data_IF_485287784349
#
_entry.id   IF_485287784349
#
_cell.length_a   1.000
_cell.length_b   1.000
_cell.length_c   1.000
_cell.angle_alpha   90.00
_cell.angle_beta   90.00
_cell.angle_gamma   90.00
#
_symmetry.space_group_name_H-M   'P 1'
#
loop_
_entity.id
_entity.type
_entity.pdbx_description
1 polymer ?
#
# COMPACT_ATOMS: atom_id res chain seq x y z
N UNK A 1 -4.39 23.71 -44.30
CA UNK A 1 -5.83 23.31 -43.61
C UNK A 1 -5.57 21.44 -43.56
N UNK A 2 -5.85 21.40 -41.55
CA UNK A 2 -5.61 19.89 -41.41
C UNK A 2 -7.01 19.36 -41.83
N UNK A 3 -7.37 18.16 -42.38
CA UNK A 3 -8.23 17.41 -42.42
C UNK A 3 -9.35 16.71 -41.20
N UNK A 4 -10.12 17.49 -40.65
CA UNK A 4 -11.01 16.84 -40.08
C UNK A 4 -11.57 15.76 -39.89
N UNK A 5 -10.43 14.54 -39.12
CA UNK A 5 -10.73 12.88 -38.96
C UNK A 5 -12.07 12.94 -38.08
N UNK A 6 -13.26 13.13 -38.76
CA UNK A 6 -14.86 12.84 -37.63
C UNK A 6 -14.48 11.39 -37.33
N UNK A 7 -13.93 10.95 -36.23
CA UNK A 7 -13.96 9.58 -35.68
C UNK A 7 -15.88 9.33 -35.83
N UNK A 8 -16.25 8.31 -36.13
CA UNK A 8 -17.70 7.96 -36.10
C UNK A 8 -17.43 7.36 -35.19
N UNK A 9 -17.35 7.53 -33.76
CA UNK A 9 -17.55 6.78 -32.95
C UNK A 9 -19.06 6.36 -32.03
N UNK A 10 -19.56 5.35 -31.95
CA UNK A 10 -20.72 5.35 -31.40
C UNK A 10 -20.50 4.96 -30.13
N UNK A 11 -21.55 5.45 -28.81
CA UNK A 11 -21.51 5.58 -27.76
C UNK A 11 -22.89 4.90 -27.42
N UNK A 12 -22.92 4.11 -26.57
CA UNK A 12 -24.10 3.54 -25.60
C UNK A 12 -24.53 4.51 -25.08
N UNK A 13 -26.35 4.98 -25.00
CA UNK A 13 -26.92 5.96 -24.35
C UNK A 13 -27.78 5.22 -22.84
N UNK A 14 -27.60 4.12 -23.04
CA UNK A 14 -28.16 3.30 -21.82
C UNK A 14 -29.76 2.85 -22.30
N UNK A 15 -30.06 2.83 -23.74
CA UNK A 15 -31.82 2.64 -24.09
C UNK A 15 -31.21 1.53 -24.81
N UNK A 16 -32.89 1.06 -24.46
CA UNK A 16 -32.54 -0.76 -25.13
C UNK A 16 -34.14 -1.01 -25.12
N UNK A 17 -34.69 -2.36 -25.85
CA UNK A 17 -35.97 -2.72 -25.78
C UNK A 17 -35.67 -4.19 -25.60
N UNK A 18 -34.37 -4.48 -24.95
CA UNK A 18 -34.41 -5.57 -24.52
C UNK A 18 -35.56 -6.75 -23.61
N UNK A 19 -36.52 -5.76 -22.66
CA UNK A 19 -37.44 -6.64 -22.01
C UNK A 19 -38.97 -6.49 -22.83
N UNK A 20 -39.01 -5.78 -23.83
CA UNK A 20 -40.07 -5.92 -24.64
C UNK A 20 -39.51 -5.09 -26.20
N UNK A 21 -39.87 -5.95 -27.03
CA UNK A 21 -39.65 -5.48 -28.63
C UNK A 21 -40.02 -4.47 -29.23
N UNK A 22 -39.44 -3.70 -29.44
CA UNK A 22 -40.29 -2.21 -30.22
C UNK A 22 -40.77 -1.29 -28.64
N UNK A 23 -40.67 -1.56 -27.67
CA UNK A 23 -40.39 -0.49 -26.56
C UNK A 23 -39.44 -0.42 -25.62
N UNK A 24 -38.59 0.74 -25.93
CA UNK A 24 -37.80 1.28 -25.32
C UNK A 24 -37.66 2.02 -23.82
N UNK A 25 -36.89 1.43 -23.11
CA UNK A 25 -36.24 1.68 -21.69
C UNK A 25 -35.08 2.05 -21.72
N UNK A 26 -35.31 3.06 -20.58
CA UNK A 26 -33.60 3.49 -19.86
C UNK A 26 -33.15 2.55 -19.15
N UNK A 27 -31.77 2.03 -19.60
CA UNK A 27 -31.22 0.62 -18.25
C UNK A 27 -31.60 0.64 -16.97
N UNK A 28 -31.32 1.93 -16.65
CA UNK A 28 -30.80 2.16 -14.66
C UNK A 28 -31.90 2.31 -13.90
N UNK A 29 -33.24 2.67 -14.52
CA UNK A 29 -34.54 2.88 -13.95
C UNK A 29 -35.62 2.30 -14.87
N UNK A 30 -35.84 1.83 -15.87
CA UNK A 30 -37.07 1.38 -16.85
C UNK A 30 -37.79 2.38 -16.85
N UNK A 31 -37.83 3.26 -17.06
CA UNK A 31 -38.95 4.49 -17.36
C UNK A 31 -38.71 4.20 -19.33
N UNK A 32 -39.79 4.68 -19.29
CA UNK A 32 -39.97 4.77 -21.04
C UNK A 32 -39.20 6.14 -21.64
N UNK A 33 -38.52 5.58 -22.74
CA UNK A 33 -37.79 6.67 -23.52
C UNK A 33 -39.44 7.91 -23.99
N UNK A 34 -39.03 9.39 -23.38
CA UNK A 34 -40.01 10.20 -24.19
C UNK A 34 -39.45 11.61 -25.22
N UNK A 35 -38.14 11.00 -25.52
CA UNK A 35 -37.89 11.77 -26.72
C UNK A 35 -36.88 10.55 -27.79
N UNK A 36 -36.76 10.74 -28.87
CA UNK A 36 -35.94 9.64 -29.89
C UNK A 36 -35.93 10.71 -30.96
N UNK A 37 -34.36 10.60 -31.35
CA UNK A 37 -33.89 10.66 -32.68
C UNK A 37 -33.35 9.56 -33.33
N UNK A 38 -34.13 8.69 -33.80
CA UNK A 38 -33.61 7.38 -34.79
C UNK A 38 -33.52 7.75 -35.99
N UNK A 39 -32.10 6.55 -36.85
CA UNK A 39 -31.91 7.55 -37.92
C UNK A 39 -32.42 6.71 -39.08
N UNK A 40 -32.50 6.85 -40.25
CA UNK A 40 -33.10 6.17 -41.57
C UNK A 40 -32.99 4.65 -40.81
N UNK A 41 -34.28 3.70 -41.05
CA UNK A 41 -35.15 2.96 -40.82
C UNK A 41 -34.56 2.11 -39.50
N UNK A 42 -34.54 3.14 -38.52
CA UNK A 42 -34.51 2.66 -37.08
C UNK A 42 -35.96 3.00 -36.23
N UNK A 43 -36.44 2.21 -35.27
CA UNK A 43 -36.35 1.50 -34.69
C UNK A 43 -36.47 0.43 -35.50
N UNK A 44 -35.75 -1.04 -35.83
CA UNK A 44 -36.03 -1.74 -35.94
C UNK A 44 -37.02 -3.05 -35.04
N UNK A 45 -37.62 -3.30 -35.77
CA UNK A 45 -38.95 -4.19 -34.22
C UNK A 45 -38.56 -6.05 -34.93
N UNK A 46 -38.38 -6.58 -33.60
CA UNK A 46 -38.21 -8.50 -34.14
C UNK A 46 -37.14 -8.54 -34.88
N UNK A 47 -36.05 -8.22 -33.98
CA UNK A 47 -34.17 -8.39 -34.43
C UNK A 47 -33.48 -8.43 -33.07
N UNK A 48 -32.35 -9.27 -33.56
CA UNK A 48 -31.48 -9.01 -32.22
C UNK A 48 -30.69 -7.98 -31.70
N UNK A 49 -31.34 -6.74 -32.22
CA UNK A 49 -30.06 -5.40 -32.35
C UNK A 49 -31.11 -4.65 -31.01
N UNK A 50 -31.08 -5.47 -29.42
CA UNK A 50 -31.82 -4.32 -28.85
C UNK A 50 -31.15 -2.92 -27.80
N UNK A 51 -30.21 -3.54 -28.23
CA UNK A 51 -29.34 -1.99 -27.65
C UNK A 51 -29.27 -0.57 -28.60
N UNK A 52 -29.29 0.49 -27.84
CA UNK A 52 -29.57 1.96 -28.86
C UNK A 52 -28.14 2.62 -28.57
N UNK A 53 -27.36 2.81 -29.50
CA UNK A 53 -25.91 4.00 -29.64
C UNK A 53 -26.51 5.26 -30.47
N UNK A 54 -25.72 6.37 -29.83
CA UNK A 54 -25.99 7.27 -30.59
C UNK A 54 -24.45 7.61 -31.37
N UNK A 55 -25.13 7.83 -32.54
CA UNK A 55 -24.02 8.72 -34.30
C UNK A 55 -23.92 10.33 -33.36
N UNK A 56 -23.08 10.69 -34.23
CA UNK A 56 -23.10 12.26 -34.81
C UNK A 56 -24.69 12.92 -34.99
N UNK A 57 -25.10 12.12 -35.60
CA UNK A 57 -26.67 12.86 -36.38
C UNK A 57 -27.72 12.24 -35.89
N UNK A 58 -27.81 10.83 -35.48
CA UNK A 58 -29.24 9.89 -35.10
C UNK A 58 -28.64 8.64 -34.21
N UNK A 59 -29.54 8.26 -33.84
CA UNK A 59 -29.60 6.92 -32.95
C UNK A 59 -30.15 5.47 -33.48
N UNK A 60 -29.13 4.88 -33.33
CA UNK A 60 -28.79 2.74 -34.26
C UNK A 60 -29.22 2.00 -33.19
N UNK A 61 -29.91 1.20 -33.64
CA UNK A 61 -29.71 0.03 -32.90
C UNK A 61 -28.53 -1.11 -33.32
N UNK A 62 -28.05 -1.78 -31.96
CA UNK A 62 -26.93 -2.57 -32.00
C UNK A 62 -27.27 -3.72 -30.87
N UNK A 63 -26.33 -5.03 -31.86
CA UNK A 63 -26.03 -5.92 -30.97
C UNK A 63 -25.61 -5.88 -29.62
N UNK A 64 -26.22 -5.79 -28.31
CA UNK A 64 -26.12 -5.42 -26.73
C UNK A 64 -24.73 -6.48 -26.54
N UNK A 65 -24.02 -7.04 -27.20
CA UNK A 65 -22.78 -7.48 -26.42
C UNK A 65 -21.35 -6.56 -27.54
N UNK A 66 -21.88 -5.84 -28.67
CA UNK A 66 -21.17 -4.80 -28.95
C UNK A 66 -19.79 -3.93 -28.03
N UNK A 67 -18.64 -4.14 -28.22
CA UNK A 67 -17.86 -3.02 -27.58
C UNK A 67 -17.85 -1.25 -27.80
N UNK A 68 -19.10 -0.89 -26.58
CA UNK A 68 -19.02 0.09 -27.09
C UNK A 68 -18.57 1.23 -25.57
N UNK A 69 -18.14 2.35 -25.40
CA UNK A 69 -18.28 2.84 -24.57
C UNK A 69 -19.62 3.78 -23.99
N UNK A 70 -20.12 3.92 -22.61
CA UNK A 70 -21.46 4.59 -21.98
C UNK A 70 -20.97 6.09 -22.63
N UNK A 71 -22.49 6.85 -22.86
CA UNK A 71 -21.73 8.32 -23.06
C UNK A 71 -22.14 9.15 -21.49
N UNK A 72 -23.28 8.48 -20.89
CA UNK A 72 -23.11 8.81 -19.31
C UNK A 72 -23.08 7.47 -18.71
N UNK A 73 -22.17 7.18 -18.28
CA UNK A 73 -21.98 5.86 -17.54
C UNK A 73 -22.48 6.06 -15.82
N UNK A 74 -23.36 5.13 -15.31
CA UNK A 74 -23.88 5.30 -14.02
C UNK A 74 -23.00 3.78 -13.55
N UNK A 75 -22.96 4.42 -11.93
CA UNK A 75 -22.12 3.55 -11.12
C UNK A 75 -23.40 2.98 -10.37
N UNK A 76 -23.25 1.54 -10.34
CA UNK A 76 -24.01 1.05 -9.21
C UNK A 76 -23.89 1.37 -7.45
N UNK A 77 -24.91 1.86 -7.10
CA UNK A 77 -24.63 2.10 -5.41
C UNK A 77 -24.24 0.64 -4.62
N UNK A 78 -23.03 1.11 -4.52
CA UNK A 78 -22.42 0.02 -3.39
C UNK A 78 -22.20 0.19 -2.12
N UNK A 79 -22.76 1.24 -1.82
CA UNK A 79 -22.81 1.39 -0.29
C UNK A 79 -20.96 1.95 0.38
N UNK A 80 -20.34 2.12 -0.96
CA UNK A 80 -19.00 2.36 -0.04
C UNK A 80 -18.23 1.14 -0.12
N UNK A 81 -19.03 -0.24 0.06
CA UNK A 81 -17.95 -1.64 0.11
C UNK A 81 -17.02 -1.48 -0.79
N UNK A 82 -17.62 -1.72 -1.85
CA UNK A 82 -17.18 -1.92 -3.08
C UNK A 82 -16.62 -0.92 -4.14
N UNK A 83 -16.39 -0.95 -5.08
CA UNK A 83 -15.89 0.01 -6.31
C UNK A 83 -16.00 -0.44 -7.76
N UNK A 84 -16.53 0.52 -8.80
CA UNK A 84 -16.54 -0.13 -9.62
C UNK A 84 -17.94 0.13 -10.50
N UNK A 85 -17.91 -0.11 -11.69
CA UNK A 85 -19.18 0.55 -12.45
C UNK A 85 -20.47 -0.63 -12.04
N UNK A 86 -20.50 -2.09 -11.53
CA UNK A 86 -20.99 -2.65 -11.22
C UNK A 86 -20.35 -3.34 -10.28
N UNK A 87 -19.61 -2.38 -9.16
CA UNK A 87 -19.69 -3.28 -7.88
C UNK A 87 -18.46 -4.31 -7.33
N UNK A 88 -17.65 -4.37 -8.45
CA UNK A 88 -16.15 -5.95 -9.02
C UNK A 88 -15.59 -5.89 -7.74
N UNK A 89 -14.98 -4.70 -7.56
CA UNK A 89 -13.97 -4.82 -6.56
C UNK A 89 -14.33 -4.35 -4.69
N UNK A 90 -13.89 -5.42 -3.63
CA UNK A 90 -14.10 -4.56 -2.28
C UNK A 90 -13.56 -4.15 -1.62
N UNK A 91 -13.58 -2.83 -1.49
CA UNK A 91 -12.74 -1.52 -0.09
C UNK A 91 -12.36 -2.35 0.20
N UNK A 92 -12.24 -3.63 1.48
CA UNK A 92 -11.77 -4.42 2.57
C UNK A 92 -10.43 -5.37 2.23
N UNK A 93 -10.39 -5.12 0.58
CA UNK A 93 -8.94 -5.97 0.13
C UNK A 93 -8.05 -4.76 -0.05
N UNK A 94 -8.34 -3.73 0.19
CA UNK A 94 -7.01 -2.71 -0.14
C UNK A 94 -6.71 -1.63 1.16
N UNK A 95 -7.03 -2.43 2.27
CA UNK A 95 -6.65 -1.87 3.75
C UNK A 95 -6.78 -0.11 4.17
N UNK A 96 -8.49 -0.12 3.64
CA UNK A 96 -8.80 1.12 3.96
C UNK A 96 -9.09 1.01 5.37
N UNK A 97 -9.25 2.52 6.47
CA UNK A 97 -9.08 2.55 7.67
C UNK A 97 -10.39 2.31 7.85
N UNK A 98 -10.72 1.92 8.83
CA UNK A 98 -12.42 2.11 9.82
C UNK A 98 -12.36 0.66 10.22
N UNK A 99 -14.02 0.75 10.80
CA UNK A 99 -14.90 -0.88 11.20
C UNK A 99 -15.56 -1.04 9.78
N UNK A 100 -16.12 -0.43 9.03
CA UNK A 100 -16.86 -0.57 7.68
C UNK A 100 -16.10 -0.63 6.18
N UNK A 101 -14.44 -0.11 6.21
CA UNK A 101 -13.69 -1.00 5.13
C UNK A 101 -13.81 0.56 3.60
N UNK A 102 -13.98 2.03 4.18
CA UNK A 102 -15.09 2.32 3.03
C UNK A 102 -14.67 2.66 2.15
N UNK A 103 -14.75 3.20 0.63
CA UNK A 103 -14.00 3.76 -0.35
C UNK A 103 -15.12 4.25 -1.57
N UNK A 104 -14.69 4.98 -2.26
CA UNK A 104 -15.05 6.02 -2.98
C UNK A 104 -15.72 4.82 -4.19
N UNK A 105 -16.57 4.29 -4.36
CA UNK A 105 -17.54 3.58 -5.38
C UNK A 105 -16.83 4.14 -6.58
N UNK A 106 -16.54 4.78 -7.28
CA UNK A 106 -16.14 5.49 -8.65
C UNK A 106 -14.29 5.12 -8.48
N UNK A 107 -13.41 5.41 -7.75
CA UNK A 107 -12.11 5.47 -7.91
C UNK A 107 -11.32 4.39 -6.59
N UNK A 108 -12.16 3.88 -6.10
CA UNK A 108 -11.38 2.84 -4.58
C UNK A 108 -11.25 3.73 -4.05
N UNK A 109 -10.81 5.41 -4.03
CA UNK A 109 -10.21 6.01 -2.56
C UNK A 109 -10.70 5.47 -1.54
N UNK A 110 -9.73 5.66 -0.65
CA UNK A 110 -10.24 5.46 0.94
C UNK A 110 -10.74 6.40 1.40
N UNK A 111 -11.85 6.38 2.11
CA UNK A 111 -12.77 7.77 2.73
C UNK A 111 -11.92 7.99 4.08
N UNK A 112 -11.96 6.95 5.06
CA UNK A 112 -11.27 6.93 6.04
C UNK A 112 -9.84 7.15 5.89
N UNK A 113 -9.37 6.93 4.82
CA UNK A 113 -7.45 7.14 5.24
C UNK A 113 -6.95 5.42 5.15
N UNK A 114 -6.01 5.29 5.48
CA UNK A 114 -5.46 4.01 5.40
C UNK A 114 -5.09 2.91 7.11
N UNK A 115 -5.30 1.85 6.86
CA UNK A 115 -4.99 0.72 7.76
C UNK A 115 -3.44 1.34 8.20
N UNK A 116 -2.55 1.23 9.69
CA UNK A 116 -1.42 1.54 10.10
C UNK A 116 -0.35 0.42 8.93
N UNK A 117 0.88 1.39 8.80
CA UNK A 117 1.39 0.77 7.82
C UNK A 117 1.19 0.49 6.63
N UNK A 118 0.18 0.82 6.36
CA UNK A 118 -0.16 1.13 4.34
C UNK A 118 -0.34 3.00 4.14
N UNK A 119 -0.18 3.30 2.89
CA UNK A 119 -0.61 4.73 2.33
C UNK A 119 -0.67 4.49 0.61
N UNK A 120 -1.09 5.65 0.22
CA UNK A 120 -1.31 5.35 -1.32
C UNK A 120 -2.82 5.98 -1.63
N UNK A 121 -3.57 6.57 -2.16
CA UNK A 121 -4.94 6.58 -2.34
C UNK A 121 -6.20 5.15 -1.84
N UNK A 122 -5.68 4.50 -2.48
CA UNK A 122 -6.28 2.90 -2.42
C UNK A 122 -5.82 2.11 -1.08
N UNK A 123 -4.91 3.04 -0.03
CA UNK A 123 -4.23 1.80 0.67
C UNK A 123 -3.56 0.47 0.09
N UNK A 124 -3.07 0.31 -1.16
CA UNK A 124 -2.86 -0.67 -1.66
C UNK A 124 -1.25 -1.09 -1.34
N UNK A 125 -0.37 -0.10 -0.74
CA UNK A 125 0.63 0.38 -0.88
C UNK A 125 1.26 -0.44 0.83
N UNK A 126 2.17 -0.81 0.66
CA UNK A 126 2.62 -0.75 2.00
C UNK A 126 3.53 0.57 2.59
N UNK A 127 4.01 1.24 4.00
CA UNK A 127 4.84 2.62 3.51
C UNK A 127 5.75 2.75 2.90
N UNK A 128 6.68 3.38 2.86
CA UNK A 128 7.70 3.19 2.26
C UNK A 128 9.00 2.90 2.77
N UNK A 129 10.06 2.37 2.29
CA UNK A 129 11.11 2.16 2.99
C UNK A 129 11.86 3.01 4.06
N UNK A 130 11.94 2.38 4.92
CA UNK A 130 12.41 3.51 5.89
C UNK A 130 11.39 3.92 6.51
N UNK A 131 10.16 4.15 6.43
CA UNK A 131 9.04 5.10 7.48
C UNK A 131 7.68 3.73 7.63
N UNK A 132 7.02 3.59 8.74
CA UNK A 132 6.27 2.79 9.56
C UNK A 132 5.46 3.79 9.92
N UNK A 133 4.40 2.67 10.66
CA UNK A 133 2.68 3.38 11.42
C UNK A 133 1.78 3.85 10.84
N UNK A 134 0.98 4.80 11.65
CA UNK A 134 -0.24 5.52 11.04
C UNK A 134 0.23 6.36 9.89
N UNK A 135 -0.24 6.66 8.52
CA UNK A 135 0.17 7.09 7.79
C UNK A 135 1.59 7.18 7.42
N UNK A 136 2.58 6.72 8.10
CA UNK A 136 3.95 6.37 7.31
C UNK A 136 4.58 7.30 8.42
N UNK A 137 4.56 8.13 9.00
CA UNK A 137 5.17 9.15 9.67
C UNK A 137 6.33 9.01 10.82
N UNK A 138 6.19 8.21 10.92
CA UNK A 138 7.15 7.17 11.94
C UNK A 138 8.34 7.16 10.93
N UNK A 139 9.86 7.08 11.53
CA UNK A 139 10.79 6.71 10.45
C UNK A 139 11.72 5.69 11.19
N UNK A 140 12.38 4.51 10.76
CA UNK A 140 13.33 3.22 11.32
C UNK A 140 14.19 4.07 11.80
N UNK A 141 14.17 2.95 13.28
CA UNK A 141 15.89 3.86 13.53
C UNK A 141 16.64 3.61 12.46
N UNK A 142 17.41 4.48 12.42
CA UNK A 142 19.03 4.61 12.19
C UNK A 142 20.04 3.29 12.46
N UNK A 143 19.43 2.88 13.85
CA UNK A 143 20.45 1.89 14.90
C UNK A 143 19.35 0.60 14.34
N UNK A 144 18.51 -0.03 13.36
CA UNK A 144 18.36 -0.92 12.77
C UNK A 144 19.46 -1.38 11.75
N UNK A 145 20.13 -2.42 11.94
CA UNK A 145 21.23 -3.23 10.93
C UNK A 145 20.52 -3.07 9.43
N UNK A 146 21.65 -3.56 8.61
CA UNK A 146 21.44 -3.26 7.35
C UNK A 146 21.73 -2.11 6.48
N UNK A 147 21.88 -2.26 5.42
CA UNK A 147 22.51 -0.93 4.37
C UNK A 147 21.56 0.13 4.35
N UNK A 148 19.99 -0.02 4.79
CA UNK A 148 19.64 0.82 4.34
C UNK A 148 18.32 1.65 6.05
N UNK A 149 18.77 0.34 7.06
CA UNK A 149 18.00 0.57 7.95
C UNK A 149 16.18 0.46 7.87
N UNK A 150 15.98 -0.79 7.34
CA UNK A 150 14.85 -1.19 7.29
C UNK A 150 14.03 -1.47 8.49
N UNK A 151 12.76 -1.40 8.57
CA UNK A 151 12.12 -2.02 9.75
C UNK A 151 10.42 -1.94 9.00
N UNK A 152 9.68 -3.02 9.93
CA UNK A 152 8.32 -3.01 9.61
C UNK A 152 7.57 -2.27 9.52
N UNK A 153 6.61 -2.10 8.52
CA UNK A 153 5.68 -0.74 7.83
C UNK A 153 4.88 -0.78 9.07
N UNK A 154 4.00 -1.58 9.58
CA UNK A 154 3.38 -1.56 10.96
C UNK A 154 3.87 -1.53 11.93
N UNK A 155 4.90 -1.87 12.80
CA UNK A 155 5.33 -1.97 14.05
C UNK A 155 6.55 -1.08 14.26
N UNK A 156 7.67 -0.84 13.05
CA UNK A 156 8.52 -0.18 13.42
C UNK A 156 9.87 -1.35 13.49
N UNK A 157 9.42 -2.74 13.94
CA UNK A 157 10.60 -3.20 14.13
C UNK A 157 11.58 -3.49 13.63
N UNK A 158 12.79 -3.59 13.57
CA UNK A 158 14.05 -3.37 12.41
C UNK A 158 14.30 -5.27 12.28
N UNK A 159 14.11 -5.21 11.03
CA UNK A 159 14.22 -6.68 10.43
C UNK A 159 15.36 -7.51 10.78
N UNK A 160 16.62 -6.73 10.64
CA UNK A 160 17.57 -7.71 10.71
C UNK A 160 18.06 -7.14 12.35
N UNK A 161 17.27 -6.64 13.64
CA UNK A 161 17.32 -6.29 14.65
C UNK A 161 18.54 -4.92 14.39
N UNK A 162 19.55 -5.10 15.50
CA UNK A 162 20.08 -3.65 16.32
C UNK A 162 21.41 -3.55 15.41
N UNK A 163 22.38 -2.59 14.95
CA UNK A 163 23.36 -2.31 15.27
C UNK A 163 24.04 -2.46 16.41
N UNK A 164 25.51 -2.38 16.31
CA UNK A 164 26.26 -2.82 17.91
C UNK A 164 26.04 -1.18 18.50
N UNK A 165 25.90 -1.97 19.74
CA UNK A 165 25.33 -0.93 21.11
C UNK A 165 24.18 -0.62 20.82
N UNK A 166 23.11 -1.33 20.34
CA UNK A 166 21.93 -0.88 20.62
C UNK A 166 20.77 -2.11 20.82
N UNK A 167 19.46 -2.03 21.13
CA UNK A 167 18.71 -3.00 21.68
C UNK A 167 17.27 -2.80 21.06
N UNK A 168 16.46 -3.51 21.84
CA UNK A 168 14.97 -3.67 21.75
C UNK A 168 14.38 -3.57 20.16
N UNK A 169 13.42 -4.07 20.01
CA UNK A 169 12.84 -4.20 18.81
C UNK A 169 12.63 -2.85 17.77
N UNK A 170 12.71 -1.68 18.24
CA UNK A 170 13.10 -0.68 17.47
C UNK A 170 14.54 0.16 17.15
N UNK A 171 15.49 -0.72 18.05
CA UNK A 171 17.11 -0.24 18.24
C UNK A 171 17.00 1.31 18.57
N UNK A 172 16.48 1.76 19.38
CA UNK A 172 16.40 3.09 19.83
C UNK A 172 17.21 3.08 21.34
N UNK A 173 17.06 1.95 22.10
CA UNK A 173 18.02 2.05 23.60
C UNK A 173 19.44 1.34 23.67
N UNK A 174 19.72 2.53 23.96
CA UNK A 174 21.72 1.73 23.73
C UNK A 174 21.46 0.17 25.07
N UNK A 175 22.72 -0.39 24.91
CA UNK A 175 23.30 -1.37 25.22
C UNK A 175 22.96 -0.90 27.09
N UNK A 176 22.65 -2.16 27.95
CA UNK A 176 22.75 -1.82 29.34
C UNK A 176 24.03 -1.84 30.10
N UNK A 177 24.55 -1.35 30.92
CA UNK A 177 25.73 -1.87 31.25
C UNK A 177 26.08 -3.17 31.83
N UNK A 178 27.03 -3.45 30.80
CA UNK A 178 27.96 -4.53 31.32
C UNK A 178 27.85 -5.35 29.65
N UNK A 179 26.70 -4.74 28.83
CA UNK A 179 26.62 -5.63 27.37
C UNK A 179 27.26 -4.87 26.32
N UNK A 180 27.37 -5.48 24.96
CA UNK A 180 27.61 -4.53 24.22
C UNK A 180 27.77 -5.27 22.67
N UNK A 181 27.82 -4.97 21.67
CA UNK A 181 28.06 -5.36 20.31
C UNK A 181 26.43 -5.32 19.79
N UNK A 182 26.58 -5.91 18.58
CA UNK A 182 25.10 -6.10 17.96
C UNK A 182 24.47 -6.61 18.92
N UNK A 183 22.75 -6.13 18.79
CA UNK A 183 21.56 -6.45 19.87
C UNK A 183 22.14 -6.29 21.21
N UNK A 184 23.04 -6.21 21.60
CA UNK A 184 23.41 -6.31 23.01
C UNK A 184 23.50 -7.88 23.28
N UNK A 185 24.65 -8.38 22.45
CA UNK A 185 24.37 -10.09 22.84
C UNK A 185 25.74 -10.06 23.81
N UNK A 186 26.63 -9.48 23.57
CA UNK A 186 28.00 -9.75 24.16
C UNK A 186 27.89 -8.92 25.53
N UNK A 187 29.06 -9.49 26.36
CA UNK A 187 28.96 -9.03 28.01
C UNK A 187 30.53 -8.81 28.09
N UNK A 188 30.06 -7.55 28.74
CA UNK A 188 31.85 -6.82 29.02
C UNK A 188 32.36 -8.17 29.77
N UNK A 189 34.20 -7.55 29.76
CA UNK A 189 35.29 -8.65 30.29
C UNK A 189 34.67 -8.06 31.92
N UNK A 190 35.20 -9.26 32.72
CA UNK A 190 35.00 -8.69 34.14
C UNK A 190 36.73 -8.05 34.21
N UNK A 191 37.48 -8.31 33.43
CA UNK A 191 38.62 -8.11 33.87
C UNK A 191 38.72 -6.57 33.31
N UNK A 192 37.78 -5.85 33.25
CA UNK A 192 38.26 -4.52 33.07
C UNK A 192 38.33 -3.78 33.85
N UNK A 193 39.25 -2.53 34.03
CA UNK A 193 39.19 -2.26 35.28
C UNK A 193 38.15 -1.00 35.57
N UNK A 194 37.48 -1.29 36.89
CA UNK A 194 36.00 -0.75 37.84
C UNK A 194 35.00 -1.83 37.12
N UNK A 195 35.49 -3.32 36.78
CA UNK A 195 34.71 -4.37 36.50
C UNK A 195 34.01 -4.58 35.22
N UNK A 196 32.65 -5.46 35.36
CA UNK A 196 32.03 -5.73 34.26
C UNK A 196 30.98 -4.95 33.69
N UNK A 197 30.66 -3.67 34.01
CA UNK A 197 30.05 -2.42 33.94
C UNK A 197 30.37 -1.21 33.01
N UNK A 198 32.01 -1.71 32.53
CA UNK A 198 32.76 -0.18 32.60
C UNK A 198 32.95 -0.35 30.98
N UNK A 199 33.05 -1.14 30.36
CA UNK A 199 33.06 -1.53 28.66
C UNK A 199 32.23 -0.43 27.67
N UNK A 200 32.97 -0.02 26.85
CA UNK A 200 32.28 0.83 25.78
C UNK A 200 30.80 -0.21 24.92
N UNK A 201 29.80 0.59 24.87
CA UNK A 201 28.64 -0.35 24.67
C UNK A 201 28.84 -0.92 23.12
N UNK A 202 29.50 0.04 22.25
CA UNK A 202 29.34 -0.73 20.68
C UNK A 202 30.58 -1.53 20.87
N UNK A 203 32.07 -1.39 21.14
CA UNK A 203 32.77 -2.22 20.57
C UNK A 203 33.29 -3.26 22.20
N UNK A 204 32.61 -3.17 23.28
CA UNK A 204 33.23 -4.07 24.14
C UNK A 204 34.47 -3.65 24.56
N UNK A 205 35.34 -2.22 24.15
CA UNK A 205 36.54 -1.80 25.12
C UNK A 205 36.67 -1.38 26.29
N UNK A 206 37.65 -1.83 26.91
CA UNK A 206 37.95 -1.20 28.42
C UNK A 206 38.49 0.33 28.44
N UNK A 207 38.01 1.23 28.59
CA UNK A 207 38.66 2.60 28.42
C UNK A 207 39.64 3.17 29.85
N UNK A 208 39.80 2.22 30.79
CA UNK A 208 39.98 2.43 32.03
C UNK A 208 41.38 1.15 31.89
N UNK A 209 41.85 0.83 30.36
CA UNK A 209 42.12 -0.22 30.47
C UNK A 209 42.27 -1.78 31.68
N UNK A 210 43.01 -2.64 31.52
CA UNK A 210 43.07 -4.05 32.09
C UNK A 210 43.33 -4.26 33.33
N UNK A 211 42.87 -5.20 34.07
CA UNK A 211 43.49 -5.93 35.33
C UNK A 211 44.47 -6.44 35.14
N UNK A 212 45.28 -6.68 36.45
CA UNK A 212 46.59 -7.17 35.94
C UNK A 212 46.61 -8.74 35.30
N UNK A 213 47.49 -9.06 34.41
CA UNK A 213 47.63 -10.38 33.95
C UNK A 213 46.52 -10.13 32.97
N UNK A 214 46.13 -9.48 32.38
CA UNK A 214 44.85 -9.07 31.47
C UNK A 214 45.50 -7.86 30.47
N UNK A 215 45.37 -8.34 28.65
CA UNK A 215 45.82 -6.97 28.36
C UNK A 215 44.88 -7.59 26.51
N UNK A 216 45.05 -6.23 25.80
CA UNK A 216 44.32 -6.33 24.84
C UNK A 216 42.86 -5.54 25.02
N UNK A 217 42.31 -5.20 23.84
CA UNK A 217 41.27 -3.39 24.11
C UNK A 217 39.86 -3.52 24.80
N UNK A 218 39.37 -5.20 25.03
CA UNK A 218 38.18 -5.78 25.47
C UNK A 218 38.86 -6.60 26.85
N UNK A 219 40.32 -6.19 27.26
CA UNK A 219 40.77 -7.16 28.61
C UNK A 219 40.33 -8.92 28.52
N UNK A 220 40.15 -9.56 27.53
CA UNK A 220 40.02 -11.08 27.44
C UNK A 220 41.30 -11.92 27.49
N UNK A 221 42.70 -11.62 26.59
CA UNK A 221 43.82 -11.70 26.79
C UNK A 221 44.79 -12.09 27.81
N UNK A 222 44.95 -13.18 28.31
CA UNK A 222 45.56 -12.81 29.08
C UNK A 222 47.09 -12.25 28.80
N UNK A 223 47.56 -12.33 30.06
CA UNK A 223 49.14 -11.40 29.32
C UNK A 223 50.32 -12.99 30.45
N UNK A 224 50.85 -13.70 29.46
CA UNK A 224 51.56 -14.56 29.73
C UNK A 224 52.80 -14.22 30.58
N UNK A 225 52.77 -13.36 31.65
CA UNK A 225 54.39 -13.64 32.50
C UNK A 225 55.46 -14.73 31.88
N UNK A 226 56.30 -14.04 31.11
CA UNK A 226 57.43 -14.91 30.64
C UNK A 226 57.81 -14.97 31.94
N UNK A 227 57.77 -15.75 33.01
CA UNK A 227 59.06 -16.34 33.91
C UNK A 227 60.07 -16.48 33.28
N UNK A 228 60.76 -15.89 33.61
CA UNK A 228 62.65 -16.03 33.04
C UNK A 228 62.39 -16.13 34.25
N UNK A 229 63.06 -17.52 34.68
CA UNK A 229 63.38 -18.33 36.26
C UNK A 229 65.30 -17.76 36.12
#
# INVERSE_FOLDING_TARGET
QLPEVYILVNYWIGLSDTHKDGTFHWVDDLEKVTFTNWGDQTPRVQTDEDCVTITPYNWEQKACDSKFHFLCEKFADCNNTKYGTVCPVNCSSTNCAGPSKRCSIRTGVCLDGCDVGYEGPTCADECSSGSYGQNCTESCSKHCAGENHTCHHITGACHQGCAPGFRDELCIDKCENGTYGRNCRRTCSPNCEGGNSTCHHVSGSCDLGCTPGFRGDICRDRELMMLWF
#
